data_IF_854857454964
#
_entry.id   IF_854857454964
#
_cell.length_a   1.000
_cell.length_b   1.000
_cell.length_c   1.000
_cell.angle_alpha   90.00
_cell.angle_beta   90.00
_cell.angle_gamma   90.00
#
_symmetry.space_group_name_H-M   'P 1'
#
loop_
_entity.id
_entity.type
_entity.pdbx_description
1 polymer ?
#
# COMPACT_ATOMS: atom_id res chain seq x y z
N UNK A 1 -16.60 -19.40 -10.80
CA UNK A 1 -15.27 -19.45 -10.10
C UNK A 1 -13.93 -19.29 -11.13
N UNK A 2 -14.19 -20.46 -12.15
CA UNK A 2 -13.44 -21.08 -13.12
C UNK A 2 -12.93 -19.99 -14.02
N UNK A 3 -13.95 -19.37 -14.77
CA UNK A 3 -13.83 -18.42 -15.68
C UNK A 3 -13.50 -17.03 -15.31
N UNK A 4 -12.87 -16.74 -13.69
CA UNK A 4 -12.27 -15.34 -12.85
C UNK A 4 -10.71 -15.56 -13.10
N UNK A 5 -10.44 -16.93 -12.35
CA UNK A 5 -9.03 -17.64 -12.33
C UNK A 5 -8.18 -17.81 -14.01
N UNK A 6 -9.07 -18.38 -15.02
CA UNK A 6 -8.31 -18.31 -15.84
C UNK A 6 -8.24 -17.14 -16.90
N UNK A 7 -8.83 -15.75 -16.27
CA UNK A 7 -8.58 -14.64 -17.07
C UNK A 7 -7.49 -13.53 -16.26
N UNK A 8 -7.81 -14.12 -15.08
CA UNK A 8 -6.11 -13.70 -14.47
C UNK A 8 -4.96 -14.11 -14.46
N UNK A 9 -4.83 -15.54 -15.54
CA UNK A 9 -3.80 -16.25 -15.45
C UNK A 9 -2.83 -15.31 -16.71
N UNK A 10 -4.67 -14.82 -18.10
CA UNK A 10 -3.80 -14.41 -19.16
C UNK A 10 -3.42 -13.08 -19.08
N UNK A 11 -3.87 -12.47 -17.68
CA UNK A 11 -3.31 -10.96 -17.77
C UNK A 11 -2.49 -10.71 -16.85
N UNK A 12 -1.59 -12.05 -16.44
CA UNK A 12 -0.70 -11.98 -15.64
C UNK A 12 0.73 -11.53 -16.51
N UNK A 13 1.77 -11.23 -15.93
CA UNK A 13 2.86 -11.02 -16.76
C UNK A 13 3.98 -11.67 -16.64
N UNK A 14 3.73 -12.25 -14.79
CA UNK A 14 4.76 -13.44 -14.27
C UNK A 14 4.18 -14.49 -13.66
N UNK A 15 3.91 -15.34 -14.34
CA UNK A 15 4.22 -16.79 -13.04
C UNK A 15 4.93 -17.52 -11.82
N UNK A 16 4.52 -17.60 -11.13
CA UNK A 16 5.52 -19.10 -10.13
C UNK A 16 4.93 -19.85 -9.91
N UNK A 17 5.26 -20.86 -10.81
CA UNK A 17 4.28 -22.39 -10.33
C UNK A 17 5.53 -22.98 -9.10
N UNK A 18 4.80 -23.69 -8.16
CA UNK A 18 5.13 -24.26 -7.27
C UNK A 18 5.13 -25.25 -7.25
N UNK A 19 5.81 -26.33 -8.11
CA UNK A 19 5.63 -27.88 -8.23
C UNK A 19 5.91 -28.88 -6.78
N UNK A 20 5.22 -29.38 -6.68
CA UNK A 20 5.45 -30.21 -5.26
C UNK A 20 5.29 -31.84 -5.65
N UNK A 21 5.64 -32.84 -5.07
CA UNK A 21 5.14 -34.07 -5.19
C UNK A 21 3.66 -34.52 -5.29
N UNK A 22 2.63 -33.76 -4.78
CA UNK A 22 1.23 -33.84 -4.89
C UNK A 22 0.51 -32.75 -6.06
N UNK A 23 1.54 -31.85 -6.51
CA UNK A 23 1.06 -31.16 -7.37
C UNK A 23 0.08 -31.70 -8.84
N UNK A 24 0.65 -33.19 -8.79
CA UNK A 24 -0.60 -33.53 -10.21
C UNK A 24 -1.71 -34.32 -9.38
N UNK A 25 -2.18 -34.28 -8.97
CA UNK A 25 -3.28 -34.66 -7.53
C UNK A 25 -4.41 -33.77 -8.02
N UNK A 26 -4.02 -32.55 -8.06
CA UNK A 26 -4.67 -31.44 -7.95
C UNK A 26 -4.98 -31.24 -9.67
N UNK A 27 -6.31 -31.82 -9.79
CA UNK A 27 -6.39 -31.41 -11.37
C UNK A 27 -6.72 -29.65 -11.83
N UNK A 28 -7.07 -28.97 -11.12
CA UNK A 28 -6.35 -27.22 -10.99
C UNK A 28 -5.71 -27.27 -11.46
N UNK A 29 -4.64 -27.56 -10.68
CA UNK A 29 -3.26 -27.28 -10.68
C UNK A 29 -2.42 -27.23 -11.92
N UNK A 30 -2.68 -28.49 -13.08
CA UNK A 30 -2.30 -28.85 -14.23
C UNK A 30 -3.17 -28.12 -15.05
N UNK A 31 -4.75 -27.51 -15.33
CA UNK A 31 -5.22 -26.68 -15.69
C UNK A 31 -4.39 -25.34 -16.24
N UNK A 32 -4.30 -25.06 -14.99
CA UNK A 32 -3.33 -23.35 -14.50
C UNK A 32 -2.32 -23.77 -15.21
N UNK A 33 -1.38 -24.66 -15.10
CA UNK A 33 0.14 -24.69 -15.27
C UNK A 33 -0.25 -24.92 -17.14
N UNK A 34 -0.90 -25.79 -17.52
CA UNK A 34 -1.18 -25.58 -19.16
C UNK A 34 -1.49 -23.95 -19.85
N UNK A 35 -2.47 -23.46 -18.95
CA UNK A 35 -3.05 -22.01 -19.08
C UNK A 35 -1.81 -21.21 -19.40
N UNK A 36 -0.63 -21.07 -18.21
CA UNK A 36 0.20 -20.23 -18.01
C UNK A 36 1.29 -20.96 -18.87
N UNK A 37 1.66 -21.73 -19.63
CA UNK A 37 2.72 -22.49 -20.80
C UNK A 37 2.09 -21.97 -21.78
N UNK A 38 0.80 -21.86 -22.13
CA UNK A 38 0.11 -21.25 -23.53
C UNK A 38 0.01 -19.61 -23.92
N UNK A 39 -0.28 -18.37 -22.67
CA UNK A 39 0.48 -17.79 -22.38
C UNK A 39 1.75 -17.40 -22.64
N UNK A 40 2.57 -18.25 -22.28
CA UNK A 40 4.02 -18.09 -22.32
C UNK A 40 4.11 -18.49 -23.50
N UNK A 41 3.96 -19.38 -24.58
CA UNK A 41 4.51 -19.78 -26.20
C UNK A 41 3.62 -18.18 -26.56
N UNK A 42 2.71 -17.64 -26.62
CA UNK A 42 2.38 -16.51 -27.05
C UNK A 42 2.88 -15.13 -27.34
N UNK A 43 4.02 -15.31 -26.55
CA UNK A 43 5.39 -14.70 -26.68
C UNK A 43 5.08 -12.57 -26.63
N UNK A 44 3.92 -12.61 -25.57
CA UNK A 44 3.56 -11.09 -25.02
C UNK A 44 4.31 -10.58 -23.56
N UNK A 45 5.82 -11.03 -23.60
CA UNK A 45 6.23 -10.66 -22.48
C UNK A 45 6.14 -11.21 -20.97
N UNK A 46 5.25 -12.52 -21.43
CA UNK A 46 4.73 -13.66 -20.41
C UNK A 46 6.22 -14.26 -19.53
N UNK A 47 6.81 -14.37 -18.25
CA UNK A 47 7.65 -15.12 -17.45
C UNK A 47 7.32 -16.14 -16.86
N UNK A 48 7.88 -17.38 -16.91
CA UNK A 48 7.42 -18.39 -16.27
C UNK A 48 8.58 -18.95 -15.37
N UNK A 49 8.99 -18.74 -13.68
CA UNK A 49 9.77 -18.85 -12.41
C UNK A 49 9.46 -19.69 -11.84
N UNK A 50 9.82 -21.20 -12.62
CA UNK A 50 9.72 -22.53 -11.45
C UNK A 50 10.05 -22.96 -10.29
N UNK A 51 9.13 -23.09 -9.15
CA UNK A 51 10.00 -23.58 -8.41
C UNK A 51 9.67 -25.28 -7.96
N UNK A 52 10.65 -26.22 -7.97
CA UNK A 52 10.91 -27.18 -7.76
C UNK A 52 10.72 -27.54 -5.87
N UNK A 53 9.13 -27.95 -5.58
CA UNK A 53 9.24 -28.19 -3.95
C UNK A 53 9.38 -29.42 -3.71
N UNK A 54 10.87 -30.13 -3.43
CA UNK A 54 10.84 -31.56 -3.10
C UNK A 54 10.30 -32.22 -4.15
N UNK A 55 10.87 -31.87 -5.33
CA UNK A 55 10.73 -32.96 -6.77
C UNK A 55 11.86 -32.04 -7.43
N UNK A 56 12.36 -33.22 -7.88
CA UNK A 56 13.56 -32.74 -9.31
C UNK A 56 12.48 -32.46 -10.41
N UNK A 57 13.65 -31.15 -10.96
CA UNK A 57 12.56 -30.61 -12.41
C UNK A 57 12.79 -31.90 -13.03
N UNK A 58 13.77 -32.60 -13.72
CA UNK A 58 13.62 -33.96 -13.86
C UNK A 58 13.02 -35.14 -13.98
N UNK A 59 12.38 -35.01 -12.82
CA UNK A 59 11.07 -36.02 -12.28
C UNK A 59 9.87 -35.16 -13.02
N UNK A 60 9.84 -34.01 -12.88
CA UNK A 60 8.98 -33.37 -13.79
C UNK A 60 8.86 -33.03 -15.31
N UNK A 61 9.78 -33.16 -15.51
CA UNK A 61 10.31 -33.73 -17.13
C UNK A 61 9.51 -34.59 -17.80
N UNK A 62 9.97 -35.83 -16.91
CA UNK A 62 10.07 -37.00 -17.26
C UNK A 62 9.04 -37.64 -17.31
N UNK A 63 8.44 -37.06 -15.60
CA UNK A 63 7.17 -37.50 -15.93
C UNK A 63 6.68 -39.10 -15.61
N UNK A 64 7.89 -39.83 -14.62
CA UNK A 64 8.26 -41.20 -15.21
C UNK A 64 8.05 -42.07 -13.56
N UNK A 65 7.93 -40.72 -12.75
CA UNK A 65 8.44 -41.50 -11.19
C UNK A 65 6.39 -41.94 -11.03
N UNK A 66 6.13 -42.92 -9.82
CA UNK A 66 4.97 -43.40 -9.43
C UNK A 66 3.77 -42.45 -9.55
N UNK A 67 3.53 -41.36 -8.84
CA UNK A 67 2.75 -40.19 -8.61
C UNK A 67 2.64 -39.87 -9.70
N UNK A 68 3.57 -39.50 -10.71
CA UNK A 68 3.16 -39.11 -12.24
C UNK A 68 2.10 -39.97 -12.64
N UNK A 69 2.73 -40.66 -12.83
CA UNK A 69 2.05 -41.98 -13.77
C UNK A 69 0.71 -42.70 -13.36
N UNK A 70 0.41 -42.82 -12.04
CA UNK A 70 -0.73 -43.35 -10.85
C UNK A 70 -1.26 -41.94 -11.55
N UNK A 71 -1.43 -41.02 -11.34
CA UNK A 71 -2.23 -39.94 -11.31
C UNK A 71 -2.95 -39.52 -13.11
N UNK A 72 -1.92 -39.59 -13.92
CA UNK A 72 -2.12 -39.60 -15.72
C UNK A 72 -2.88 -40.57 -15.74
N UNK A 73 -2.72 -42.03 -15.42
CA UNK A 73 -3.54 -43.36 -15.41
C UNK A 73 -4.98 -42.37 -14.55
N UNK A 74 -5.38 -42.08 -14.05
CA UNK A 74 -6.67 -42.29 -13.29
C UNK A 74 -7.32 -40.81 -14.19
N UNK A 75 -6.64 -40.13 -14.75
CA UNK A 75 -7.27 -38.86 -15.40
C UNK A 75 -7.46 -39.46 -17.03
N UNK A 76 -6.58 -40.43 -17.30
CA UNK A 76 -6.85 -41.13 -18.72
C UNK A 76 -8.46 -41.55 -18.83
N UNK A 77 -9.18 -42.13 -17.87
CA UNK A 77 -10.35 -42.69 -17.65
C UNK A 77 -11.21 -41.25 -17.42
N UNK A 78 -10.69 -40.09 -17.27
CA UNK A 78 -12.15 -39.28 -17.05
C UNK A 78 -12.03 -37.95 -18.02
N UNK A 79 -10.69 -37.85 -18.61
CA UNK A 79 -10.58 -36.66 -19.76
C UNK A 79 -10.43 -37.62 -21.02
N UNK A 80 -10.47 -36.47 -21.94
CA UNK A 80 -9.75 -36.40 -23.32
C UNK A 80 -8.27 -36.87 -23.42
N UNK A 81 -7.94 -37.65 -24.56
CA UNK A 81 -6.45 -37.66 -24.81
C UNK A 81 -5.57 -36.28 -24.86
N UNK A 82 -6.44 -35.22 -25.80
CA UNK A 82 -5.40 -34.47 -26.08
C UNK A 82 -5.87 -33.29 -24.78
N UNK A 83 -6.42 -32.77 -23.76
CA UNK A 83 -6.51 -32.70 -22.50
C UNK A 83 -5.18 -33.46 -21.84
N UNK A 84 -5.25 -34.59 -21.75
CA UNK A 84 -3.89 -35.00 -21.20
C UNK A 84 -3.12 -34.60 -21.39
N UNK A 85 -2.53 -34.73 -23.01
CA UNK A 85 -1.62 -34.57 -23.61
C UNK A 85 -0.76 -32.78 -23.29
N UNK A 86 -2.19 -32.17 -23.39
CA UNK A 86 -1.56 -30.60 -22.76
C UNK A 86 -0.76 -30.55 -21.16
N UNK A 87 -1.62 -31.24 -20.35
CA UNK A 87 -0.75 -30.79 -19.20
C UNK A 87 0.38 -31.81 -19.07
N UNK A 88 0.48 -32.97 -19.76
CA UNK A 88 1.83 -33.43 -19.70
C UNK A 88 3.00 -32.35 -20.63
N UNK A 89 2.36 -32.08 -21.63
CA UNK A 89 3.25 -31.12 -22.46
C UNK A 89 3.64 -29.91 -21.76
N UNK A 90 2.95 -29.24 -20.77
CA UNK A 90 3.07 -28.21 -19.69
C UNK A 90 4.22 -28.40 -18.47
N UNK A 91 3.87 -29.62 -18.03
CA UNK A 91 4.96 -29.99 -17.17
C UNK A 91 6.28 -29.93 -17.41
N UNK A 92 6.40 -30.59 -18.72
CA UNK A 92 7.65 -31.09 -19.48
C UNK A 92 8.44 -29.97 -19.90
N UNK A 93 7.40 -29.09 -20.27
CA UNK A 93 8.55 -27.90 -20.89
C UNK A 93 8.80 -27.01 -19.15
N UNK A 94 7.89 -26.92 -18.38
CA UNK A 94 7.85 -26.43 -17.19
C UNK A 94 9.62 -27.19 -16.55
N UNK A 95 9.27 -28.14 -16.87
CA UNK A 95 10.45 -29.33 -16.22
C UNK A 95 11.84 -28.91 -16.52
N UNK A 96 12.09 -28.17 -17.98
CA UNK A 96 13.28 -28.12 -18.60
C UNK A 96 13.53 -26.66 -18.58
N UNK A 97 12.49 -25.89 -18.06
CA UNK A 97 13.04 -24.35 -17.60
C UNK A 97 13.86 -24.39 -16.28
N UNK A 98 14.90 -23.15 -16.41
CA UNK A 98 15.67 -22.81 -14.98
C UNK A 98 15.11 -22.54 -14.18
N UNK A 99 14.97 -23.22 -12.36
CA UNK A 99 14.26 -22.97 -11.75
C UNK A 99 15.01 -23.20 -10.62
N UNK A 100 14.21 -22.92 -9.47
CA UNK A 100 14.75 -23.19 -8.25
C UNK A 100 14.46 -24.41 -7.62
N UNK A 101 15.35 -25.11 -6.82
CA UNK A 101 15.35 -27.12 -6.50
C UNK A 101 15.03 -26.80 -5.12
N UNK A 102 14.35 -26.74 -4.14
CA UNK A 102 14.27 -26.75 -2.66
C UNK A 102 14.36 -27.71 -2.09
N UNK A 103 14.89 -28.58 -1.60
CA UNK A 103 15.40 -29.97 -0.98
C UNK A 103 15.79 -29.42 0.36
N UNK A 104 15.86 -30.53 1.57
CA UNK A 104 16.28 -30.28 3.06
C UNK A 104 17.15 -29.64 3.31
N UNK A 105 18.44 -29.51 2.28
CA UNK A 105 19.74 -28.65 2.59
C UNK A 105 19.64 -27.20 1.94
N UNK A 106 18.53 -26.69 1.38
CA UNK A 106 18.23 -25.50 0.72
C UNK A 106 17.48 -24.89 1.80
N UNK A 107 17.87 -23.94 2.61
CA UNK A 107 16.95 -23.38 3.03
C UNK A 107 16.02 -22.24 2.59
N UNK A 108 14.71 -22.30 2.32
CA UNK A 108 13.53 -21.74 1.92
C UNK A 108 13.55 -20.47 2.24
N UNK A 109 14.19 -19.65 2.87
CA UNK A 109 14.35 -18.36 2.76
C UNK A 109 15.29 -17.58 2.16
N UNK A 110 16.53 -18.56 1.64
CA UNK A 110 17.17 -18.21 0.38
C UNK A 110 16.52 -18.34 -0.94
N UNK A 111 15.83 -19.23 -1.04
CA UNK A 111 15.15 -19.33 -2.23
C UNK A 111 14.05 -18.28 -2.43
N UNK A 112 13.40 -17.73 -1.34
CA UNK A 112 12.15 -17.04 -1.73
C UNK A 112 12.79 -15.56 -2.27
N UNK A 113 14.60 -15.18 -1.06
CA UNK A 113 14.91 -13.87 -1.41
C UNK A 113 15.36 -13.91 -3.42
N UNK A 114 15.77 -15.06 -3.51
CA UNK A 114 16.78 -15.16 -4.92
C UNK A 114 15.12 -15.10 -6.41
N UNK A 115 14.14 -15.41 -5.87
CA UNK A 115 12.60 -15.38 -6.50
C UNK A 115 12.18 -14.00 -6.21
N UNK A 116 12.22 -13.17 -5.19
CA UNK A 116 12.24 -12.05 -5.15
C UNK A 116 13.05 -11.13 -6.00
N UNK A 117 14.07 -11.00 -6.17
CA UNK A 117 15.29 -10.31 -6.65
C UNK A 117 15.11 -10.39 -8.61
N UNK A 118 14.97 -11.54 -8.57
CA UNK A 118 14.21 -12.03 -10.22
C UNK A 118 12.98 -11.54 -10.53
N UNK A 119 12.14 -11.44 -9.74
CA UNK A 119 10.74 -11.16 -9.83
C UNK A 119 10.64 -9.58 -9.72
N UNK A 120 11.33 -8.72 -9.22
CA UNK A 120 11.98 -7.27 -9.09
C UNK A 120 12.80 -7.26 -10.31
N UNK A 121 13.62 -7.39 -10.52
CA UNK A 121 14.22 -7.12 -12.46
C UNK A 121 13.64 -7.33 -13.35
N UNK A 122 12.61 -8.40 -13.61
CA UNK A 122 11.91 -8.66 -14.64
C UNK A 122 10.67 -7.50 -14.55
N UNK A 123 9.92 -6.71 -13.49
CA UNK A 123 9.01 -5.90 -13.19
C UNK A 123 9.83 -4.54 -13.67
N UNK A 124 11.34 -4.22 -13.17
CA UNK A 124 12.04 -3.27 -13.87
C UNK A 124 12.39 -3.27 -14.84
N UNK A 125 12.31 -3.95 -16.02
CA UNK A 125 12.64 -4.05 -17.31
C UNK A 125 11.80 -3.90 -17.86
N UNK A 126 10.31 -4.44 -17.19
CA UNK A 126 9.03 -3.28 -18.07
C UNK A 126 8.95 -1.95 -18.28
N UNK A 127 9.88 -1.05 -17.05
CA UNK A 127 9.92 0.18 -17.02
C UNK A 127 10.53 0.85 -17.73
N UNK A 128 11.67 0.39 -18.71
CA UNK A 128 12.37 1.30 -19.50
C UNK A 128 12.10 1.33 -20.32
N UNK A 129 11.96 3.47 -20.76
CA UNK A 129 11.80 3.64 -21.64
C UNK A 129 12.37 3.02 -22.75
N UNK A 130 11.43 2.71 -23.83
CA UNK A 130 12.62 1.81 -25.06
C UNK A 130 12.82 2.60 -25.89
N UNK A 131 13.17 4.23 -25.88
CA UNK A 131 13.56 5.01 -26.57
C UNK A 131 14.71 5.87 -26.71
N UNK A 132 15.48 6.18 -27.56
CA UNK A 132 16.44 7.04 -27.48
C UNK A 132 16.04 8.53 -28.43
N UNK A 133 14.84 8.42 -28.59
CA UNK A 133 14.70 9.59 -29.84
C UNK A 133 13.63 10.70 -29.02
N UNK A 134 13.62 11.06 -27.74
CA UNK A 134 13.16 11.80 -27.08
C UNK A 134 13.86 13.56 -26.49
N UNK A 135 13.68 14.39 -27.31
CA UNK A 135 14.19 15.79 -27.62
C UNK A 135 13.58 16.51 -26.76
N UNK A 136 14.77 17.11 -25.79
CA UNK A 136 14.61 18.55 -25.10
C UNK A 136 13.98 18.02 -23.55
N UNK A 137 14.08 16.38 -23.20
CA UNK A 137 13.62 16.27 -22.17
C UNK A 137 14.49 16.28 -20.74
N UNK A 138 15.97 16.37 -21.19
CA UNK A 138 16.87 16.66 -20.14
C UNK A 138 16.72 17.93 -19.20
N UNK A 139 16.04 18.92 -19.53
CA UNK A 139 16.50 20.21 -18.63
C UNK A 139 14.98 20.30 -17.60
N UNK A 140 13.94 19.36 -17.80
CA UNK A 140 12.69 18.78 -17.08
C UNK A 140 13.24 17.91 -16.03
N UNK A 141 13.87 16.94 -16.75
CA UNK A 141 14.78 15.69 -15.83
C UNK A 141 15.43 16.51 -14.81
N UNK A 142 15.98 16.87 -15.34
CA UNK A 142 17.21 17.68 -14.54
C UNK A 142 17.04 18.43 -13.03
N UNK A 143 15.84 19.58 -13.69
CA UNK A 143 14.65 20.09 -12.24
C UNK A 143 14.05 19.07 -11.32
N UNK A 144 13.61 17.80 -11.97
CA UNK A 144 12.96 16.80 -11.50
C UNK A 144 13.85 16.16 -10.11
N UNK A 145 15.34 15.85 -10.68
CA UNK A 145 16.32 15.37 -9.74
C UNK A 145 16.25 16.09 -8.92
N UNK A 146 16.59 17.35 -9.26
CA UNK A 146 16.92 18.57 -7.63
C UNK A 146 15.71 18.48 -6.85
N UNK A 147 14.74 18.14 -7.60
CA UNK A 147 13.60 18.67 -6.66
C UNK A 147 13.40 17.31 -5.41
N UNK A 148 13.94 15.87 -6.08
CA UNK A 148 13.65 14.61 -5.41
C UNK A 148 15.01 15.22 -4.32
N UNK A 149 16.15 14.56 -4.64
CA UNK A 149 17.75 14.88 -3.96
C UNK A 149 17.41 15.69 -3.04
N UNK A 150 16.61 16.77 -2.21
CA UNK A 150 16.58 17.51 -0.94
C UNK A 150 15.84 16.60 0.08
N UNK A 151 15.82 15.20 0.06
CA UNK A 151 15.28 14.56 1.20
C UNK A 151 15.98 13.69 2.47
N UNK A 152 15.93 14.75 3.39
CA UNK A 152 16.92 14.21 4.75
C UNK A 152 16.12 12.86 5.26
N UNK A 153 16.77 12.03 5.77
CA UNK A 153 16.07 10.22 5.74
C UNK A 153 14.45 10.51 6.34
N UNK A 154 14.51 11.51 7.03
CA UNK A 154 13.25 11.49 7.97
C UNK A 154 11.92 12.32 7.27
N UNK A 155 11.99 12.60 5.92
CA UNK A 155 10.57 13.41 5.31
C UNK A 155 10.46 13.04 4.37
N UNK A 156 9.01 12.67 4.11
CA UNK A 156 7.88 12.45 2.96
C UNK A 156 7.87 13.36 1.80
N UNK A 157 8.52 13.15 0.97
CA UNK A 157 8.74 14.38 -0.41
C UNK A 157 7.34 14.00 -1.77
N UNK A 158 6.37 14.53 -1.98
CA UNK A 158 6.05 14.69 -3.68
C UNK A 158 5.82 15.28 -4.29
N UNK A 159 6.16 15.00 -5.68
CA UNK A 159 6.20 15.77 -6.77
C UNK A 159 4.88 15.62 -7.74
N UNK A 160 4.87 17.00 -7.48
CA UNK A 160 3.81 16.44 -8.87
C UNK A 160 4.13 16.85 -10.28
N UNK A 161 3.71 16.04 -11.46
CA UNK A 161 3.45 16.60 -12.99
C UNK A 161 2.81 16.83 -13.31
N UNK A 162 2.13 17.82 -13.79
CA UNK A 162 0.68 18.28 -14.29
C UNK A 162 0.82 19.40 -15.65
N UNK A 163 -0.64 18.87 -16.33
CA UNK A 163 -0.73 19.46 -18.08
C UNK A 163 -1.57 18.77 -18.63
N UNK A 164 -1.65 19.74 -19.96
CA UNK A 164 -2.64 18.93 -20.64
C UNK A 164 -2.51 17.44 -21.18
N UNK A 165 -3.67 16.71 -21.78
CA UNK A 165 -3.05 15.82 -22.05
C UNK A 165 -2.50 15.86 -23.23
N UNK A 166 -1.26 14.99 -23.65
CA UNK A 166 -0.62 14.57 -24.64
C UNK A 166 1.18 15.49 -24.75
N UNK A 167 1.39 15.91 -23.82
CA UNK A 167 1.88 17.05 -23.55
C UNK A 167 3.52 16.71 -22.92
N UNK A 168 3.18 15.05 -22.75
CA UNK A 168 4.63 14.03 -22.59
C UNK A 168 4.96 13.87 -21.04
N UNK A 169 3.69 14.25 -20.21
CA UNK A 169 3.94 14.19 -18.95
C UNK A 169 4.43 12.53 -18.19
N UNK A 170 4.03 11.45 -18.55
CA UNK A 170 3.73 10.18 -18.64
C UNK A 170 5.30 9.79 -19.54
N UNK A 171 5.95 10.31 -20.34
CA UNK A 171 7.41 10.33 -20.57
C UNK A 171 8.34 10.44 -19.79
N UNK A 172 8.10 12.45 -19.14
CA UNK A 172 9.08 12.65 -18.67
C UNK A 172 9.15 11.87 -16.89
N UNK A 173 7.96 11.46 -16.52
CA UNK A 173 7.68 10.77 -15.06
C UNK A 173 8.54 9.53 -15.28
N UNK A 174 8.09 8.68 -16.73
CA UNK A 174 8.98 7.69 -16.56
C UNK A 174 10.90 7.75 -17.13
N UNK A 175 11.11 9.16 -17.56
CA UNK A 175 12.76 8.82 -17.69
C UNK A 175 13.47 9.78 -16.55
N UNK A 176 12.71 10.67 -15.72
CA UNK A 176 12.93 10.87 -14.74
C UNK A 176 12.69 9.02 -13.48
N UNK A 177 12.25 8.16 -13.45
CA UNK A 177 12.09 7.11 -12.65
C UNK A 177 13.43 6.29 -12.98
N UNK A 178 13.60 6.15 -14.39
CA UNK A 178 14.58 5.62 -15.05
C UNK A 178 16.56 5.96 -14.63
N UNK A 179 16.14 7.11 -14.42
CA UNK A 179 17.26 7.69 -13.74
C UNK A 179 17.52 7.92 -12.45
N UNK A 180 16.60 8.18 -11.71
CA UNK A 180 16.82 8.21 -10.19
C UNK A 180 16.32 6.75 -9.32
N UNK A 181 15.19 6.04 -9.53
CA UNK A 181 15.76 4.58 -9.42
C UNK A 181 16.42 3.73 -8.57
N UNK A 182 17.55 4.18 -8.86
CA UNK A 182 18.69 3.19 -8.61
C UNK A 182 19.30 3.93 -7.07
N UNK A 183 18.88 5.48 -6.56
CA UNK A 183 19.49 5.90 -5.90
C UNK A 183 18.58 5.55 -4.61
N UNK A 184 17.62 4.69 -4.76
CA UNK A 184 16.47 4.40 -3.82
C UNK A 184 16.68 3.11 -3.80
N UNK A 185 16.55 2.67 -1.76
CA UNK A 185 16.56 0.89 -1.52
C UNK A 185 15.33 0.32 -2.48
N UNK A 186 14.22 1.01 -2.62
CA UNK A 186 12.63 0.43 -3.91
C UNK A 186 12.73 1.47 -4.35
N UNK A 187 12.24 0.87 -5.40
CA UNK A 187 11.41 1.66 -6.27
C UNK A 187 10.28 0.98 -7.11
N UNK A 188 8.97 2.01 -7.30
CA UNK A 188 7.86 1.20 -7.91
C UNK A 188 7.20 2.52 -8.76
N UNK A 189 7.15 2.34 -10.10
CA UNK A 189 6.10 2.49 -11.59
C UNK A 189 4.91 2.17 -11.64
N UNK A 190 3.81 2.69 -11.15
CA UNK A 190 2.36 2.19 -11.23
C UNK A 190 1.65 3.03 -12.02
N UNK A 191 1.81 2.13 -13.67
CA UNK A 191 0.64 2.54 -14.28
C UNK A 191 -0.86 2.40 -14.42
N UNK A 192 -1.45 3.10 -14.83
CA UNK A 192 -2.77 3.32 -14.00
C UNK A 192 -3.53 2.91 -12.93
N UNK A 193 -3.19 3.69 -12.00
CA UNK A 193 -3.78 3.36 -10.73
C UNK A 193 -4.76 2.96 -10.36
N UNK A 194 -5.88 3.03 -11.43
CA UNK A 194 -7.07 2.65 -11.24
C UNK A 194 -7.91 2.08 -11.05
N UNK A 195 -6.61 0.67 -11.99
CA UNK A 195 -7.04 -0.53 -11.76
C UNK A 195 -6.56 -1.53 -10.87
N UNK A 196 -5.63 -0.95 -9.53
CA UNK A 196 -5.17 -0.91 -8.34
C UNK A 196 -5.90 -1.39 -7.22
N UNK A 197 -6.47 -0.14 -7.20
CA UNK A 197 -7.52 0.27 -6.27
C UNK A 197 -9.08 -0.69 -6.11
N UNK A 198 -9.48 -1.74 -7.32
CA UNK A 198 -10.32 -2.46 -6.93
C UNK A 198 -10.22 -4.16 -6.57
N UNK A 199 -8.93 -4.11 -5.98
CA UNK A 199 -8.84 -5.43 -5.24
C UNK A 199 -9.13 -5.75 -3.80
N UNK A 200 -9.51 -6.63 -3.45
CA UNK A 200 -10.58 -6.78 -2.27
C UNK A 200 -9.45 -7.01 -0.76
N UNK A 201 -8.58 -7.12 -0.77
CA UNK A 201 -7.68 -7.38 0.18
C UNK A 201 -6.46 -6.24 0.52
N UNK A 202 -6.72 -5.24 0.36
CA UNK A 202 -5.95 -3.98 0.93
C UNK A 202 -5.14 -3.99 1.96
N UNK A 203 -5.97 -4.14 3.22
CA UNK A 203 -5.61 -3.82 4.56
C UNK A 203 -4.22 -4.61 4.95
N UNK A 204 -4.40 -5.77 5.04
CA UNK A 204 -2.70 -6.30 4.96
C UNK A 204 -1.61 -6.04 3.94
N UNK A 205 -2.21 -5.66 2.80
CA UNK A 205 -1.25 -4.95 1.74
C UNK A 205 -0.86 -3.48 2.44
N UNK A 206 -1.44 -3.15 3.28
CA UNK A 206 -1.01 -1.45 3.54
C UNK A 206 0.15 -2.02 4.71
N UNK A 207 -0.88 -2.27 5.95
CA UNK A 207 0.71 -2.80 6.71
C UNK A 207 1.65 -3.44 6.61
N UNK A 208 2.08 -4.49 5.78
CA UNK A 208 3.12 -4.98 5.16
C UNK A 208 4.00 -4.43 4.03
N UNK A 209 3.21 -3.47 3.30
CA UNK A 209 3.97 -1.80 2.79
C UNK A 209 4.33 -1.03 3.63
N UNK A 210 3.96 -1.02 4.92
CA UNK A 210 4.21 0.26 5.75
C UNK A 210 5.36 -0.20 6.55
N UNK A 211 5.50 -1.14 6.95
CA UNK A 211 6.98 -2.28 7.64
C UNK A 211 7.57 -2.34 6.76
N UNK A 212 7.56 -2.69 5.76
CA UNK A 212 8.49 -2.57 4.96
C UNK A 212 9.27 -1.31 3.80
N UNK A 213 8.57 -0.44 3.90
CA UNK A 213 8.53 0.81 3.07
C UNK A 213 9.34 2.04 4.52
N UNK A 214 8.77 1.74 5.57
CA UNK A 214 9.00 2.51 6.59
C UNK A 214 10.65 2.80 7.32
N UNK A 215 11.51 1.56 6.69
CA UNK A 215 12.90 1.63 7.12
C UNK A 215 13.87 1.78 5.75
N UNK A 216 13.15 2.00 4.47
CA UNK A 216 14.06 1.96 3.20
C UNK A 216 14.01 3.33 2.62
N UNK A 217 14.44 3.88 1.88
CA UNK A 217 14.33 5.09 1.36
C UNK A 217 13.61 4.42 -0.20
N UNK A 218 12.07 5.10 -0.50
CA UNK A 218 11.38 4.43 -1.37
C UNK A 218 11.06 5.53 -2.44
N UNK A 219 10.97 5.39 -3.46
CA UNK A 219 10.70 6.00 -5.10
C UNK A 219 9.26 5.66 -5.34
N UNK A 220 8.25 5.97 -5.33
CA UNK A 220 6.64 5.59 -5.88
C UNK A 220 6.19 6.80 -6.84
N UNK A 221 6.50 5.86 -8.06
CA UNK A 221 5.78 6.83 -9.20
C UNK A 221 4.14 6.62 -9.36
N UNK A 222 2.96 7.22 -9.19
CA UNK A 222 1.86 6.88 -9.64
C UNK A 222 1.24 8.06 -11.10
N UNK A 223 0.94 7.20 -12.32
CA UNK A 223 0.81 7.74 -13.56
C UNK A 223 -0.53 7.74 -13.48
N UNK A 224 -1.20 8.86 -13.89
CA UNK A 224 -2.24 8.67 -14.74
C UNK A 224 -3.60 8.86 -13.38
N UNK A 225 -3.07 9.62 -12.41
CA UNK A 225 -3.97 9.98 -11.11
C UNK A 225 -4.55 10.95 -11.85
N UNK A 226 -6.17 11.10 -10.98
CA UNK A 226 -7.20 12.52 -12.29
C UNK A 226 -6.61 13.45 -11.39
N UNK A 227 -5.67 13.95 -12.08
CA UNK A 227 -5.03 14.62 -11.37
C UNK A 227 -5.39 16.60 -10.77
N UNK A 228 -5.95 17.27 -11.26
CA UNK A 228 -7.10 18.34 -11.18
C UNK A 228 -7.11 18.28 -9.68
N UNK A 229 -8.63 17.26 -9.57
CA UNK A 229 -8.82 16.81 -8.21
C UNK A 229 -8.07 16.27 -6.95
N UNK A 230 -7.00 15.63 -7.60
CA UNK A 230 -6.43 14.90 -6.54
C UNK A 230 -5.05 15.76 -6.22
N UNK A 231 -4.43 16.68 -6.78
CA UNK A 231 -3.57 17.65 -6.52
C UNK A 231 -3.58 18.62 -5.77
N UNK A 232 -4.78 19.26 -6.79
CA UNK A 232 -5.44 20.51 -5.89
C UNK A 232 -6.10 20.42 -4.34
N UNK A 233 -6.28 18.87 -3.60
CA UNK A 233 -6.93 18.81 -2.37
C UNK A 233 -5.33 18.10 -2.05
N UNK A 234 -4.72 18.12 -2.83
CA UNK A 234 -2.80 16.66 -1.42
C UNK A 234 -1.90 18.63 -1.64
N UNK A 235 -2.21 18.95 -2.56
CA UNK A 235 -0.58 20.35 -2.75
C UNK A 235 -0.55 20.82 -1.35
N UNK A 236 -0.79 20.90 -0.65
CA UNK A 236 -0.48 22.16 0.33
C UNK A 236 -0.24 21.50 2.08
N UNK A 237 -0.79 20.48 2.51
CA UNK A 237 -0.38 19.72 3.56
C UNK A 237 -0.40 17.61 2.84
N UNK A 238 0.93 17.40 3.15
CA UNK A 238 0.83 16.13 3.16
C UNK A 238 0.55 14.90 4.08
N UNK A 239 0.26 15.70 5.38
CA UNK A 239 -0.68 15.12 6.33
C UNK A 239 -2.02 14.91 6.08
N UNK A 240 -2.99 16.38 5.62
CA UNK A 240 -4.19 16.25 4.77
C UNK A 240 -4.53 15.02 4.18
N UNK A 241 -3.74 14.46 3.12
CA UNK A 241 -3.79 13.68 2.00
C UNK A 241 -3.92 11.99 2.97
N UNK A 242 -2.84 12.42 3.89
CA UNK A 242 -2.76 10.23 4.62
C UNK A 242 -4.01 10.61 5.50
N UNK A 243 -4.23 11.50 5.81
CA UNK A 243 -5.88 11.37 6.89
C UNK A 243 -6.88 11.46 6.15
N UNK A 244 -7.29 12.33 4.52
CA UNK A 244 -8.26 11.83 3.94
C UNK A 244 -8.09 10.72 3.21
N UNK A 245 -7.30 10.10 2.97
CA UNK A 245 -6.71 9.30 2.32
C UNK A 245 -7.42 7.73 3.46
N UNK A 246 -6.90 7.82 4.60
CA UNK A 246 -7.30 6.52 5.50
C UNK A 246 -8.98 7.16 5.56
N UNK A 247 -9.28 8.35 5.71
CA UNK A 247 -11.24 8.50 6.19
C UNK A 247 -11.74 7.96 4.99
N UNK A 248 -11.24 7.89 3.35
CA UNK A 248 -12.11 7.76 2.22
C UNK A 248 -11.71 5.95 2.19
N UNK A 249 -10.52 5.15 2.78
CA UNK A 249 -10.45 3.91 2.68
C UNK A 249 -11.56 3.22 2.73
N UNK A 250 -11.93 2.27 2.16
CA UNK A 250 -13.10 1.01 2.01
C UNK A 250 -14.49 1.70 2.46
N UNK A 251 -14.58 3.25 1.52
CA UNK A 251 -15.86 3.51 1.66
C UNK A 251 -16.63 3.82 -0.11
N UNK A 252 -17.44 3.59 0.17
CA UNK A 252 -18.16 3.48 -1.43
C UNK A 252 -18.07 5.15 -2.12
N UNK A 253 -17.79 4.78 -3.20
CA UNK A 253 -17.43 6.14 -3.97
C UNK A 253 -18.88 7.05 -3.69
N UNK A 254 -20.40 7.16 -3.55
CA UNK A 254 -21.06 8.24 -3.09
C UNK A 254 -20.03 8.48 -1.75
N UNK A 255 -20.05 8.26 -1.21
CA UNK A 255 -19.21 9.21 0.69
C UNK A 255 -18.08 9.11 0.12
N UNK A 256 -17.00 8.77 -1.20
CA UNK A 256 -16.36 9.51 -1.61
C UNK A 256 -16.63 10.91 -2.39
N UNK A 257 -17.56 10.78 -3.33
CA UNK A 257 -18.02 12.22 -3.92
C UNK A 257 -18.47 13.57 -3.15
N UNK A 258 -19.02 12.91 -1.60
CA UNK A 258 -19.18 13.37 -0.86
C UNK A 258 -18.60 14.61 0.26
N UNK A 259 -17.54 13.60 0.77
CA UNK A 259 -16.73 14.45 1.30
C UNK A 259 -15.23 14.94 0.59
N UNK A 260 -15.46 14.45 -0.85
CA UNK A 260 -14.46 15.40 -1.25
C UNK A 260 -15.14 16.82 -2.03
N UNK A 261 -16.38 16.07 -2.04
CA UNK A 261 -17.26 17.95 -2.01
C UNK A 261 -17.13 18.94 -1.10
N UNK A 262 -17.29 18.76 0.14
CA UNK A 262 -16.95 19.02 1.51
C UNK A 262 -15.62 19.41 1.86
N UNK A 263 -14.37 18.65 1.32
CA UNK A 263 -12.99 19.19 1.13
C UNK A 263 -13.40 20.45 0.35
N UNK A 264 -13.61 20.73 -1.22
CA UNK A 264 -13.44 21.82 -1.75
C UNK A 264 -14.38 22.82 -1.52
N UNK A 265 -15.62 23.00 -0.83
CA UNK A 265 -15.74 23.95 -0.09
C UNK A 265 -14.99 24.55 0.80
N UNK A 266 -14.20 23.78 1.47
CA UNK A 266 -13.20 24.47 2.61
C UNK A 266 -12.22 25.25 1.74
N UNK A 267 -11.40 26.59 1.32
CA UNK A 267 -10.59 27.07 0.98
C UNK A 267 -9.16 26.61 1.47
N UNK A 268 -8.26 26.66 0.79
CA UNK A 268 -6.98 25.39 0.60
C UNK A 268 -5.96 26.20 1.17
N UNK A 269 -6.30 27.17 2.50
CA UNK A 269 -5.41 27.91 2.80
C UNK A 269 -5.92 27.55 4.20
N UNK A 270 -7.02 27.39 4.69
CA UNK A 270 -7.39 26.73 5.96
C UNK A 270 -7.98 25.16 6.46
N UNK A 271 -6.28 24.92 6.73
CA UNK A 271 -5.48 23.73 7.19
C UNK A 271 -6.82 23.19 8.60
N UNK A 272 -7.06 23.79 9.17
CA UNK A 272 -8.03 23.04 10.46
C UNK A 272 -9.15 22.66 9.60
N UNK A 273 -9.73 23.67 9.14
CA UNK A 273 -10.78 23.25 8.68
C UNK A 273 -10.97 21.91 7.54
N UNK A 274 -9.88 21.50 7.04
CA UNK A 274 -9.58 20.71 6.19
C UNK A 274 -9.46 19.42 6.97
N UNK A 275 -8.78 20.10 7.78
CA UNK A 275 -8.56 18.03 9.21
C UNK A 275 -9.39 18.03 10.02
N UNK A 276 -10.41 18.95 10.21
CA UNK A 276 -11.53 18.77 10.86
C UNK A 276 -12.76 17.64 10.37
N UNK A 277 -12.60 17.32 9.14
CA UNK A 277 -13.54 16.82 8.41
C UNK A 277 -13.01 15.05 9.14
N UNK A 278 -11.89 14.79 8.82
CA UNK A 278 -11.87 13.44 9.71
C UNK A 278 -12.22 13.72 11.43
N UNK A 279 -11.64 14.24 11.81
CA UNK A 279 -12.38 14.56 13.49
C UNK A 279 -14.06 14.49 13.64
N UNK A 280 -14.30 14.70 12.54
CA UNK A 280 -16.20 15.16 12.86
C UNK A 280 -16.48 13.74 12.33
N UNK A 281 -15.97 12.88 11.78
CA UNK A 281 -16.22 11.60 11.28
C UNK A 281 -15.72 10.44 12.51
N UNK A 282 -15.39 10.61 13.38
CA UNK A 282 -15.27 10.25 15.11
C UNK A 282 -16.25 10.35 15.87
N UNK A 283 -16.49 9.10 16.59
CA UNK A 283 -17.75 8.92 17.46
C UNK A 283 -17.22 9.67 18.87
N UNK A 284 -18.50 9.84 19.55
CA UNK A 284 -18.17 10.80 20.77
C UNK A 284 -16.91 10.61 21.76
N UNK A 285 -17.10 8.95 21.79
CA UNK A 285 -15.48 8.58 22.97
C UNK A 285 -14.49 8.40 22.05
N UNK A 286 -14.21 8.65 20.78
CA UNK A 286 -13.05 8.77 20.07
C UNK A 286 -12.63 10.38 19.91
N UNK A 287 -13.73 10.95 20.06
CA UNK A 287 -13.54 12.30 19.96
C UNK A 287 -13.03 12.73 21.46
N UNK A 288 -13.68 12.34 22.45
CA UNK A 288 -13.01 12.66 24.03
C UNK A 288 -11.59 11.88 23.92
N UNK A 289 -11.32 11.16 23.77
CA UNK A 289 -9.90 10.50 23.38
C UNK A 289 -8.72 11.15 22.69
N UNK A 290 -8.93 11.67 21.52
CA UNK A 290 -8.91 12.39 20.70
C UNK A 290 -8.10 13.41 21.42
N UNK A 291 -8.81 14.55 21.97
CA UNK A 291 -9.04 15.68 22.88
C UNK A 291 -7.80 15.46 23.91
N UNK A 292 -8.23 14.57 25.13
CA UNK A 292 -7.50 14.02 25.45
C UNK A 292 -6.21 13.97 25.66
N UNK A 293 -5.77 13.03 24.32
CA UNK A 293 -4.54 12.94 23.76
C UNK A 293 -3.37 14.56 23.43
N UNK A 294 -4.57 15.00 22.54
CA UNK A 294 -3.97 16.56 21.85
C UNK A 294 -3.62 17.65 23.50
N UNK A 295 -4.51 17.57 24.65
CA UNK A 295 -4.42 17.99 25.25
C UNK A 295 -3.55 17.77 26.50
N UNK A 296 -3.30 16.38 26.97
CA UNK A 296 -2.87 16.13 28.14
C UNK A 296 -1.54 15.23 27.96
N UNK A 297 -1.67 13.97 27.12
CA UNK A 297 -1.15 13.07 26.67
C UNK A 297 -0.33 12.77 25.79
N UNK A 298 0.32 14.09 24.76
CA UNK A 298 1.33 14.22 23.97
C UNK A 298 2.27 13.57 24.51
N UNK A 299 3.46 13.02 24.12
CA UNK A 299 4.74 12.39 24.57
C UNK A 299 4.37 11.19 25.61
N UNK A 300 3.07 11.45 26.21
CA UNK A 300 3.23 10.24 27.42
C UNK A 300 2.84 9.06 26.72
N UNK A 301 3.20 7.35 27.98
CA UNK A 301 2.63 6.62 27.80
C UNK A 301 1.47 5.84 27.73
N UNK A 302 0.93 5.04 27.07
CA UNK A 302 -0.51 4.61 26.79
C UNK A 302 -0.99 4.39 28.40
N UNK A 303 -0.44 3.75 29.24
CA UNK A 303 -1.23 2.95 30.06
C UNK A 303 -1.48 3.85 31.12
N UNK A 304 -1.62 4.78 31.66
CA UNK A 304 -2.48 6.06 32.86
C UNK A 304 -3.50 6.40 31.64
N UNK A 305 -3.93 7.04 30.49
CA UNK A 305 -4.74 7.46 30.08
C UNK A 305 -5.63 6.03 29.61
N UNK A 306 -5.17 4.61 29.67
CA UNK A 306 -5.84 3.35 29.03
C UNK A 306 -6.45 3.68 30.26
N UNK A 307 -6.45 3.33 31.51
CA UNK A 307 -7.20 3.00 32.63
C UNK A 307 -8.11 4.31 33.10
N UNK A 308 -7.76 5.55 32.61
CA UNK A 308 -8.67 6.63 32.74
C UNK A 308 -9.94 6.41 31.90
N UNK A 309 -9.69 6.20 30.71
CA UNK A 309 -10.41 5.97 29.88
C UNK A 309 -11.68 4.75 29.99
N UNK A 310 -11.16 3.45 29.94
CA UNK A 310 -11.55 2.38 30.63
C UNK A 310 -12.73 3.03 31.71
N UNK A 311 -12.61 3.62 32.83
CA UNK A 311 -12.98 3.95 33.78
C UNK A 311 -14.08 4.68 33.56
N UNK A 312 -14.31 5.59 32.51
CA UNK A 312 -14.80 6.56 31.93
C UNK A 312 -15.52 5.86 31.00
N UNK A 313 -15.95 4.75 30.72
CA UNK A 313 -16.82 4.03 30.03
C UNK A 313 -16.40 4.34 28.02
N UNK A 314 -15.16 5.02 27.83
CA UNK A 314 -14.46 5.97 26.52
C UNK A 314 -13.84 4.64 25.55
N UNK A 315 -13.91 3.29 26.06
CA UNK A 315 -13.33 1.85 25.22
C UNK A 315 -12.23 2.05 24.64
N UNK A 316 -11.06 2.51 25.01
CA UNK A 316 -9.84 2.80 25.23
C UNK A 316 -8.69 2.16 23.74
N UNK A 317 -9.19 0.80 23.75
CA UNK A 317 -8.77 -0.42 23.01
C UNK A 317 -9.34 0.23 21.26
N UNK A 318 -10.71 0.02 20.81
CA UNK A 318 -11.13 0.52 20.27
C UNK A 318 -11.32 1.79 19.33
N UNK A 319 -11.06 2.94 20.66
CA UNK A 319 -10.96 4.61 20.47
C UNK A 319 -9.41 4.49 19.78
N UNK A 320 -8.12 4.09 20.29
CA UNK A 320 -6.78 4.17 20.07
C UNK A 320 -6.46 3.53 18.69
N UNK A 321 -7.33 2.16 18.19
CA UNK A 321 -6.96 2.10 16.98
C UNK A 321 -7.98 2.48 15.95
N UNK A 322 -9.04 2.90 16.14
CA UNK A 322 -9.96 4.18 15.14
C UNK A 322 -8.70 5.25 14.92
N UNK A 323 -8.45 6.07 15.78
CA UNK A 323 -7.62 7.31 15.28
C UNK A 323 -6.08 6.82 14.85
N UNK A 324 -4.98 5.81 15.41
CA UNK A 324 -4.39 5.26 14.27
C UNK A 324 -4.99 4.97 13.19
N UNK A 325 -5.86 4.23 13.23
CA UNK A 325 -6.10 3.80 11.47
C UNK A 325 -6.33 4.90 10.51
N UNK A 326 -6.91 5.93 11.43
CA UNK A 326 -7.28 7.38 11.01
C UNK A 326 -5.87 8.18 10.51
N UNK A 327 -5.16 7.94 10.91
CA UNK A 327 -3.38 8.77 10.88
C UNK A 327 -3.54 9.82 12.06
N UNK A 328 -4.53 9.98 12.80
CA UNK A 328 -4.91 10.89 13.67
C UNK A 328 -3.40 11.32 14.52
N UNK A 329 -3.46 10.29 14.91
CA UNK A 329 -2.21 9.81 16.27
C UNK A 329 -1.18 8.43 15.62
N UNK A 330 -0.04 8.62 15.83
CA UNK A 330 0.80 7.68 16.06
C UNK A 330 1.43 7.39 17.39
N UNK A 331 2.20 6.08 17.47
CA UNK A 331 2.52 5.67 19.26
C UNK A 331 3.98 5.06 18.74
N UNK A 332 4.97 5.71 19.78
CA UNK A 332 6.33 5.64 18.56
C UNK A 332 7.01 4.23 19.68
N UNK A 333 8.24 4.06 19.46
CA UNK A 333 8.93 2.90 19.89
C UNK A 333 9.38 2.94 21.28
N UNK A 334 9.02 3.90 22.36
CA UNK A 334 8.77 4.37 23.37
C UNK A 334 7.26 3.65 24.12
N UNK A 335 6.23 3.27 23.40
CA UNK A 335 4.72 3.34 23.43
C UNK A 335 4.38 4.26 24.32
N UNK A 336 4.50 5.50 23.49
CA UNK A 336 4.49 7.55 23.95
C UNK A 336 3.41 7.62 22.79
N UNK A 337 2.22 8.43 23.10
CA UNK A 337 1.20 8.94 22.13
C UNK A 337 1.99 9.66 21.21
N UNK A 338 1.75 10.26 20.04
CA UNK A 338 2.63 11.29 18.95
C UNK A 338 1.28 11.88 18.24
N UNK A 339 1.43 13.12 18.46
CA UNK A 339 0.18 13.68 17.29
C UNK A 339 0.66 14.99 16.62
N UNK A 340 0.28 14.79 15.36
CA UNK A 340 1.56 16.00 14.41
C UNK A 340 0.92 17.25 15.26
N UNK A 341 1.50 18.23 15.15
CA UNK A 341 1.38 19.89 15.62
C UNK A 341 -0.13 20.05 14.75
N UNK A 342 -0.43 20.13 13.51
CA UNK A 342 -2.00 20.71 13.07
C UNK A 342 -2.75 19.97 13.90
N UNK A 343 -3.23 18.55 14.11
CA UNK A 343 -3.96 17.95 15.25
C UNK A 343 -4.04 18.48 16.34
N UNK A 344 -2.78 18.91 17.01
CA UNK A 344 -2.39 19.52 18.67
C UNK A 344 -3.69 20.39 18.35
N UNK A 345 -3.04 21.80 17.77
CA UNK A 345 -3.76 23.17 16.66
C UNK A 345 -5.06 22.66 16.46
N UNK A 346 -5.37 21.29 15.99
CA UNK A 346 -6.69 21.16 15.78
C UNK A 346 -7.99 21.34 17.17
N UNK A 347 -7.53 19.93 17.85
CA UNK A 347 -7.64 20.27 19.57
C UNK A 347 -7.58 21.09 20.44
N UNK A 348 -6.83 22.07 20.02
CA UNK A 348 -6.88 23.22 20.53
C UNK A 348 -8.24 24.27 20.21
N UNK A 349 -7.96 24.46 18.75
CA UNK A 349 -9.24 25.10 18.34
C UNK A 349 -10.62 25.04 18.52
N UNK A 350 -10.76 23.85 18.65
CA UNK A 350 -12.07 22.80 19.25
C UNK A 350 -12.10 22.97 20.53
N UNK A 351 -11.57 23.04 21.38
CA UNK A 351 -11.53 23.13 22.89
C UNK A 351 -12.08 24.48 22.95
N UNK A 352 -11.28 25.26 22.03
CA UNK A 352 -11.32 27.19 22.71
C UNK A 352 -13.28 27.48 21.61
N UNK A 353 -13.37 27.01 20.73
CA UNK A 353 -14.32 27.52 19.98
C UNK A 353 -15.79 27.75 20.54
N UNK A 354 -16.51 27.06 21.51
CA UNK A 354 -17.40 27.09 22.15
C UNK A 354 -17.48 28.89 23.30
N UNK A 355 -15.94 28.89 24.06
CA UNK A 355 -15.43 29.69 24.68
C UNK A 355 -13.80 30.13 24.64
N UNK A 356 -14.06 31.15 23.81
CA UNK A 356 -12.29 32.24 23.93
C UNK A 356 -11.87 32.28 24.55
N UNK A 357 -12.87 32.78 25.70
CA UNK A 357 -12.27 34.10 26.34
C UNK A 357 -12.64 33.02 28.28
N UNK A 358 -13.09 32.29 28.15
CA UNK A 358 -13.72 31.71 29.24
C UNK A 358 -13.03 30.21 30.00
N UNK A 359 -11.49 30.46 30.63
CA UNK A 359 -11.11 29.25 30.42
C UNK A 359 -11.98 28.34 30.94
N UNK A 360 -12.78 28.54 32.42
CA UNK A 360 -13.58 28.03 33.37
C UNK A 360 -14.57 27.07 32.39
N UNK A 361 -15.10 28.11 31.78
CA UNK A 361 -16.26 26.96 30.56
C UNK A 361 -15.86 25.94 29.67
N UNK A 362 -14.60 25.88 29.32
CA UNK A 362 -14.19 25.04 28.56
C UNK A 362 -13.90 23.49 28.81
N UNK A 363 -14.30 22.68 27.76
CA UNK A 363 -14.09 21.06 28.55
C UNK A 363 -12.66 20.36 28.96
N UNK A 364 -11.52 21.25 28.16
CA UNK A 364 -10.38 20.78 29.10
C UNK A 364 -9.54 22.23 29.67
N UNK A 365 -8.45 22.03 30.26
CA UNK A 365 -7.64 23.22 30.37
C UNK A 365 -6.33 22.85 29.36
N UNK A 366 -5.87 23.96 28.62
CA UNK A 366 -4.35 23.67 27.58
C UNK A 366 -3.49 24.56 27.87
N UNK A 367 -3.32 25.03 28.98
CA UNK A 367 -2.41 25.59 29.30
C UNK A 367 -2.35 26.08 30.85
N UNK A 368 -0.95 26.35 31.45
CA UNK A 368 -1.04 26.51 32.69
C UNK A 368 -1.22 28.06 33.14
N UNK A 369 -1.77 28.89 32.08
CA UNK A 369 -2.18 30.38 32.66
C UNK A 369 -3.35 30.12 32.46
N UNK A 370 -4.42 29.13 32.10
CA UNK A 370 -5.61 28.65 31.83
C UNK A 370 -6.11 28.28 33.73
N UNK A 371 -5.08 27.17 33.59
CA UNK A 371 -5.28 26.56 35.25
C UNK A 371 -4.90 27.48 35.97
N UNK A 372 -4.30 28.38 36.26
CA UNK A 372 -3.98 29.32 37.27
C UNK A 372 -5.06 30.54 37.26
N UNK A 373 -5.96 30.95 36.01
CA UNK A 373 -7.09 32.06 35.93
C UNK A 373 -8.06 31.01 36.41
N UNK A 374 -8.19 29.71 36.03
CA UNK A 374 -9.21 28.82 36.92
C UNK A 374 -8.97 29.22 38.31
N UNK A 375 -7.80 28.66 38.85
CA UNK A 375 -7.55 28.72 40.29
C UNK A 375 -7.96 30.35 40.82
N UNK A 376 -7.85 31.26 40.39
CA UNK A 376 -7.56 32.85 40.68
C UNK A 376 -8.98 33.09 40.65
N UNK A 377 -9.82 32.36 39.90
CA UNK A 377 -10.86 32.84 39.63
C UNK A 377 -12.54 32.48 40.87
N UNK A 378 -11.83 31.51 41.56
CA UNK A 378 -12.15 30.90 42.52
C UNK A 378 -13.83 29.86 42.59
N UNK A 379 -13.34 28.89 41.85
CA UNK A 379 -14.23 27.78 41.64
C UNK A 379 -15.85 28.30 42.13
N UNK A 380 -16.68 28.79 41.21
CA UNK A 380 -18.39 28.83 41.00
C UNK A 380 -18.68 28.01 40.03
N UNK A 381 -18.55 26.66 40.85
CA UNK A 381 -19.20 25.38 39.49
C UNK A 381 -20.09 25.21 39.89
#
# INVERSE_FOLDING_TARGET
>A
MEHFLLRAIVETKIYVPIISPKYVDSRWCLQELAKMVECWKLGKGHVILPIFYFVAPSEVKKQESVGFKSAFKLYGEKFDAATIGQWKEALKQVGEMKGWHVTEHVGQGTVINEVFVQIESHLRNSYKLATDELVGINSHVEKMKKLLNHVDSASQKIVGIHGMSGTGKTTIAKAVYNEVSAQFDQSCFMEDVRRILSTENVGEGINIIRDRVCRHKVLIVLDDVESEKFVEAASRLPIALKVIGSLLFRRDMKFWDAKLAELRSIHPTKVQERLRISYNELTYYEKQIFLDIACFFVGEGKEIPFYMWDGCGYHPEGGIDSLLMKSLIKINEKNQFWMHDHFRRLGEHIVHEDYPQQSFKRSRIWSNEDALEILRSGGQV
#
